data_IF_435835412578
#
_entry.id   IF_435835412578
#
_cell.length_a   1.000
_cell.length_b   1.000
_cell.length_c   1.000
_cell.angle_alpha   90.00
_cell.angle_beta   90.00
_cell.angle_gamma   90.00
#
_symmetry.space_group_name_H-M   'P 1'
#
loop_
_entity.id
_entity.type
_entity.pdbx_description
1 polymer ?
#
# COMPACT_ATOMS: atom_id res chain seq x y z
N UNK A 1 26.61 75.63 -0.76
CA UNK A 1 27.45 76.69 -0.06
C UNK A 1 28.51 75.79 0.36
N UNK A 2 29.70 75.88 0.22
CA UNK A 2 31.14 75.82 1.37
C UNK A 2 31.65 74.18 1.79
N UNK A 3 32.65 73.46 1.60
CA UNK A 3 33.46 73.98 1.54
C UNK A 3 35.06 72.62 1.10
N UNK A 4 35.66 72.91 -0.04
CA UNK A 4 36.85 72.28 -0.16
C UNK A 4 37.92 72.23 1.15
N UNK A 5 38.27 70.99 1.08
CA UNK A 5 40.14 71.09 1.70
C UNK A 5 40.28 69.24 1.25
N UNK A 6 41.55 69.60 0.44
CA UNK A 6 42.65 68.48 0.09
C UNK A 6 43.62 68.77 0.60
N UNK A 7 44.09 67.48 1.14
CA UNK A 7 45.48 67.58 1.16
C UNK A 7 46.87 66.22 0.46
N UNK A 8 47.66 67.02 0.14
CA UNK A 8 48.98 66.54 -0.50
C UNK A 8 49.61 65.30 0.28
N UNK A 9 49.88 64.12 -0.18
CA UNK A 9 50.70 63.86 -0.48
C UNK A 9 51.93 63.11 0.05
N UNK A 10 52.71 61.66 -0.13
CA UNK A 10 54.09 61.42 0.11
C UNK A 10 53.98 60.10 -0.41
N UNK A 11 55.05 60.00 -1.34
CA UNK A 11 55.09 58.24 -2.15
C UNK A 11 55.87 57.66 -0.91
N UNK A 12 55.96 56.76 -1.01
CA UNK A 12 56.29 55.66 -0.34
C UNK A 12 56.56 54.29 -1.50
N UNK A 13 57.12 54.32 -2.23
CA UNK A 13 57.57 53.24 -3.50
C UNK A 13 57.84 51.46 -2.32
N UNK A 14 56.90 50.86 -1.91
CA UNK A 14 57.11 49.38 -1.64
C UNK A 14 56.67 48.56 -2.67
N UNK A 15 58.30 47.77 -2.86
CA UNK A 15 58.85 46.73 -3.51
C UNK A 15 57.62 45.50 -3.18
N UNK A 16 56.85 44.98 -3.73
CA UNK A 16 56.14 43.49 -3.61
C UNK A 16 56.86 42.68 -4.18
N UNK A 17 57.44 41.63 -3.34
CA UNK A 17 57.88 40.38 -3.35
C UNK A 17 56.88 39.13 -3.89
N UNK A 18 56.98 39.24 -5.17
CA UNK A 18 55.64 37.78 -5.43
C UNK A 18 56.20 36.24 -4.82
N UNK A 19 55.43 36.26 -3.36
CA UNK A 19 55.78 34.66 -2.90
C UNK A 19 54.42 33.77 -3.69
N UNK A 20 54.67 32.85 -4.45
CA UNK A 20 53.61 32.23 -5.33
C UNK A 20 53.55 31.36 -4.42
N UNK A 21 52.51 31.25 -4.09
CA UNK A 21 51.94 29.86 -2.76
C UNK A 21 51.19 28.77 -3.67
N UNK A 22 51.44 27.91 -3.87
CA UNK A 22 50.95 26.80 -4.46
C UNK A 22 49.46 26.16 -3.60
N UNK A 23 48.56 26.75 -4.07
CA UNK A 23 47.11 26.16 -3.13
C UNK A 23 47.18 24.81 -3.42
N UNK A 24 47.67 23.30 -2.91
CA UNK A 24 47.38 22.41 -3.57
C UNK A 24 46.31 22.19 -3.39
N UNK A 25 45.13 22.01 -4.15
CA UNK A 25 43.80 21.79 -4.00
C UNK A 25 43.64 19.80 -3.97
N UNK A 26 43.56 19.90 -2.56
CA UNK A 26 43.56 18.45 -2.20
C UNK A 26 41.87 18.34 -2.24
N UNK A 27 42.26 17.45 -3.83
CA UNK A 27 40.71 17.10 -4.31
C UNK A 27 40.14 15.81 -3.13
N UNK A 28 39.36 16.19 -2.23
CA UNK A 28 38.63 15.37 -1.20
C UNK A 28 38.12 14.35 -2.34
N UNK A 29 38.69 12.70 -2.40
CA UNK A 29 37.44 11.97 -3.54
C UNK A 29 36.78 11.59 -2.49
N UNK A 30 35.27 12.05 -2.70
CA UNK A 30 34.44 11.65 -2.21
C UNK A 30 34.33 9.95 -2.19
N UNK A 31 34.85 9.16 -1.41
CA UNK A 31 34.75 7.62 -1.56
C UNK A 31 33.06 7.44 -2.06
N UNK A 32 33.19 6.82 -3.06
CA UNK A 32 31.32 6.01 -3.41
C UNK A 32 31.16 5.14 -2.28
N UNK A 33 29.61 5.90 -1.70
CA UNK A 33 29.23 4.79 -0.75
C UNK A 33 29.13 3.58 -1.23
N UNK A 34 29.60 2.42 -0.46
CA UNK A 34 29.33 0.96 -0.78
C UNK A 34 28.35 0.67 -0.93
N UNK A 35 27.62 0.18 -2.16
CA UNK A 35 26.31 -0.40 -2.92
C UNK A 35 25.67 -0.98 -1.53
N UNK A 36 24.22 -0.73 -1.51
CA UNK A 36 23.65 -1.57 -0.69
C UNK A 36 24.13 -2.92 -0.28
N UNK A 37 23.94 -3.67 1.08
CA UNK A 37 24.22 -5.62 0.79
C UNK A 37 22.84 -6.05 0.10
N UNK A 38 23.44 -6.91 -0.17
CA UNK A 38 22.15 -8.05 -1.08
C UNK A 38 21.59 -9.06 -0.39
N UNK A 39 22.02 -9.56 0.68
CA UNK A 39 21.70 -10.18 1.89
C UNK A 39 22.57 -9.62 3.60
N UNK A 40 21.97 -9.62 4.19
CA UNK A 40 22.36 -9.95 5.34
C UNK A 40 21.37 -10.16 6.25
N UNK A 41 21.68 -10.63 8.04
CA UNK A 41 21.42 -11.18 9.18
C UNK A 41 21.06 -9.98 9.86
N UNK A 42 19.75 -9.53 9.66
CA UNK A 42 19.53 -8.76 10.92
C UNK A 42 20.08 -8.69 12.20
N UNK A 43 20.67 -7.81 12.75
CA UNK A 43 21.16 -8.14 13.97
C UNK A 43 20.50 -8.25 15.40
N UNK A 44 19.36 -6.82 15.42
CA UNK A 44 18.27 -7.16 15.86
C UNK A 44 17.21 -8.62 16.32
N UNK A 45 17.02 -9.22 14.82
CA UNK A 45 16.19 -9.79 15.25
C UNK A 45 16.36 -11.45 14.83
N UNK A 46 17.58 -11.55 14.07
CA UNK A 46 18.41 -12.46 13.70
C UNK A 46 17.77 -13.35 12.47
N UNK A 47 16.65 -12.58 11.76
CA UNK A 47 16.41 -13.10 10.76
C UNK A 47 17.21 -12.51 9.04
N UNK A 48 17.02 -13.17 8.95
CA UNK A 48 17.78 -13.42 6.88
C UNK A 48 17.12 -12.25 6.09
N UNK A 49 17.21 -11.02 5.61
CA UNK A 49 16.71 -10.21 4.83
C UNK A 49 17.61 -10.61 3.50
N UNK A 50 16.98 -10.27 2.32
CA UNK A 50 17.49 -10.09 1.17
C UNK A 50 17.11 -8.99 0.02
N UNK A 51 17.93 -8.24 -0.59
CA UNK A 51 17.08 -7.30 -1.94
C UNK A 51 17.16 -8.21 -3.05
N UNK A 52 15.45 -8.01 -3.52
CA UNK A 52 15.13 -8.63 -4.74
C UNK A 52 15.32 -7.47 -5.42
N UNK A 53 15.44 -6.24 -5.59
CA UNK A 53 15.85 -5.44 -6.75
C UNK A 53 17.34 -4.39 -6.48
N UNK A 54 17.93 -4.59 -7.64
CA UNK A 54 18.78 -3.45 -7.86
C UNK A 54 18.52 -1.95 -8.09
N UNK A 55 17.54 -1.86 -8.94
CA UNK A 55 17.45 -0.74 -9.75
C UNK A 55 16.78 0.37 -8.41
N UNK A 56 16.85 1.80 -8.24
CA UNK A 56 16.24 2.94 -7.19
C UNK A 56 14.93 2.84 -8.19
N UNK A 57 13.66 3.11 -7.12
CA UNK A 57 12.52 3.30 -7.35
C UNK A 57 11.66 1.70 -8.03
N UNK A 58 12.64 0.79 -7.51
CA UNK A 58 11.66 -0.17 -7.85
C UNK A 58 10.76 -0.81 -6.83
N UNK A 59 9.44 -0.75 -6.56
CA UNK A 59 8.50 -1.09 -6.14
C UNK A 59 7.80 -2.57 -6.29
N UNK A 60 7.52 -3.10 -5.33
CA UNK A 60 6.21 -4.44 -5.06
C UNK A 60 4.56 -3.87 -4.97
N UNK A 61 3.85 -4.70 -5.19
CA UNK A 61 2.69 -4.35 -4.94
C UNK A 61 2.22 -3.91 -3.77
N UNK A 62 0.94 -3.50 -3.66
CA UNK A 62 0.11 -3.15 -2.33
C UNK A 62 -0.57 -4.33 -1.90
N UNK A 63 -0.52 -4.51 -0.42
CA UNK A 63 -0.12 -5.56 0.32
C UNK A 63 -1.12 -6.74 0.09
N UNK A 64 -2.50 -6.17 -0.42
CA UNK A 64 -3.89 -6.94 -0.81
C UNK A 64 -3.80 -7.24 -2.21
N UNK A 65 -2.69 -7.18 -2.88
CA UNK A 65 -3.26 -7.26 -4.82
C UNK A 65 -2.00 -8.32 -5.02
N UNK A 66 -2.65 -9.23 -5.52
CA UNK A 66 -1.57 -10.25 -6.75
C UNK A 66 -0.19 -10.26 -7.35
N UNK A 67 0.36 -10.15 -6.36
CA UNK A 67 1.92 -10.05 -7.16
C UNK A 67 2.60 -11.40 -7.87
N UNK A 68 1.81 -12.45 -7.24
CA UNK A 68 2.67 -13.92 -7.52
C UNK A 68 2.48 -14.61 -8.90
N UNK A 69 2.72 -15.29 -9.88
CA UNK A 69 2.65 -16.06 -10.73
C UNK A 69 1.40 -17.54 -10.00
N UNK A 70 1.05 -17.92 -10.72
CA UNK A 70 -0.34 -19.31 -10.12
C UNK A 70 0.75 -20.11 -10.08
N UNK A 71 1.91 -20.46 -10.17
CA UNK A 71 3.09 -21.70 -10.03
C UNK A 71 3.67 -20.92 -8.50
N UNK A 72 3.29 -19.39 -8.27
CA UNK A 72 4.13 -19.15 -7.23
C UNK A 72 5.87 -19.35 -7.45
N UNK A 73 5.93 -19.35 -8.80
CA UNK A 73 7.68 -19.13 -9.08
C UNK A 73 8.26 -17.76 -9.55
N UNK A 74 7.76 -16.61 -9.32
CA UNK A 74 7.46 -15.47 -9.72
C UNK A 74 7.16 -14.16 -9.31
N UNK A 75 7.60 -13.46 -8.15
CA UNK A 75 6.89 -12.31 -7.96
C UNK A 75 7.06 -11.13 -9.28
N UNK A 76 5.97 -10.48 -9.76
CA UNK A 76 6.10 -9.29 -10.14
C UNK A 76 6.17 -7.62 -9.61
N UNK A 77 7.45 -6.77 -10.06
CA UNK A 77 7.84 -5.59 -9.38
C UNK A 77 7.41 -4.40 -10.42
N UNK A 78 7.55 -3.32 -10.28
CA UNK A 78 7.37 -2.43 -10.99
C UNK A 78 8.95 -1.72 -10.97
N UNK A 79 9.76 -1.49 -12.03
CA UNK A 79 10.44 -0.69 -12.16
C UNK A 79 10.53 0.61 -12.95
N UNK A 80 11.92 1.61 -12.98
CA UNK A 80 11.56 2.50 -13.95
C UNK A 80 11.99 2.13 -15.38
N UNK A 81 12.38 0.98 -15.88
CA UNK A 81 12.24 0.51 -17.03
C UNK A 81 10.96 -0.33 -17.65
N UNK A 82 10.12 -0.23 -16.32
CA UNK A 82 9.05 -1.03 -16.55
C UNK A 82 8.41 -2.51 -15.83
N UNK A 83 7.69 -3.53 -15.97
CA UNK A 83 7.69 -4.22 -15.92
C UNK A 83 8.36 -5.00 -15.20
N UNK A 84 9.28 -6.13 -14.24
CA UNK A 84 9.95 -6.79 -14.05
C UNK A 84 9.31 -7.74 -12.96
N UNK A 85 10.08 -9.40 -13.33
CA UNK A 85 9.45 -10.17 -12.54
C UNK A 85 11.22 -10.85 -11.53
N UNK A 86 10.67 -11.35 -10.34
CA UNK A 86 11.72 -11.93 -9.66
C UNK A 86 11.71 -13.36 -9.34
N UNK A 87 12.66 -14.12 -10.09
CA UNK A 87 12.53 -15.35 -9.59
C UNK A 87 12.67 -15.67 -8.32
N UNK A 88 11.42 -16.42 -7.28
CA UNK A 88 11.95 -16.65 -6.10
C UNK A 88 12.83 -18.09 -5.51
N UNK A 89 14.02 -18.89 -6.45
CA UNK A 89 14.68 -19.10 -6.05
C UNK A 89 15.61 -18.88 -6.29
N UNK A 90 15.91 -18.03 -7.49
CA UNK A 90 17.11 -17.68 -7.90
C UNK A 90 17.56 -16.41 -7.45
N UNK A 91 16.31 -15.79 -7.02
CA UNK A 91 16.13 -13.99 -7.39
C UNK A 91 16.70 -13.66 -8.23
N UNK A 92 16.69 -14.05 -9.60
CA UNK A 92 16.87 -13.19 -10.89
C UNK A 92 16.06 -12.22 -11.36
N UNK A 93 16.11 -11.42 -11.35
CA UNK A 93 15.58 -10.21 -11.69
C UNK A 93 15.75 -10.26 -13.38
N UNK A 94 14.45 -9.80 -14.10
CA UNK A 94 13.91 -9.96 -15.67
C UNK A 94 13.34 -9.15 -15.97
N UNK A 95 13.51 -7.75 -16.65
CA UNK A 95 12.29 -6.99 -17.17
C UNK A 95 11.70 -7.67 -18.26
N UNK A 96 10.34 -7.80 -17.83
CA UNK A 96 9.52 -8.79 -18.88
C UNK A 96 8.47 -7.80 -19.77
N UNK A 97 8.25 -6.43 -19.17
CA UNK A 97 7.44 -5.64 -20.21
C UNK A 97 8.39 -4.41 -19.99
N UNK A 98 8.75 -3.90 -21.02
CA UNK A 98 9.53 -2.33 -21.08
C UNK A 98 8.10 -1.47 -21.66
N UNK A 99 8.00 -0.63 -20.41
CA UNK A 99 7.12 0.51 -20.54
C UNK A 99 7.55 2.04 -21.23
N UNK A 100 7.25 2.71 -22.07
CA UNK A 100 7.96 3.81 -21.78
C UNK A 100 7.00 5.12 -21.36
N UNK A 101 7.06 5.92 -20.39
CA UNK A 101 6.19 6.93 -19.94
C UNK A 101 5.71 6.02 -18.26
N UNK A 102 4.19 6.82 -18.20
CA UNK A 102 4.06 6.58 -16.85
C UNK A 102 3.07 5.59 -16.98
N UNK A 103 3.25 4.69 -16.21
CA UNK A 103 2.14 3.09 -16.12
C UNK A 103 2.31 3.00 -14.59
N UNK A 104 1.19 2.22 -14.69
CA UNK A 104 0.85 1.06 -13.28
C UNK A 104 0.52 0.06 -13.24
N UNK A 105 1.22 -0.80 -12.86
CA UNK A 105 1.23 -2.33 -12.59
C UNK A 105 0.05 -2.50 -11.58
N UNK A 106 -1.07 -3.58 -12.08
CA UNK A 106 -2.25 -3.41 -11.12
C UNK A 106 -2.06 -4.90 -10.45
N UNK A 107 -1.57 -6.15 -11.33
CA UNK A 107 -1.58 -7.43 -10.35
C UNK A 107 -1.14 -8.36 -11.87
N UNK A 108 -1.26 -9.64 -11.02
CA UNK A 108 -1.05 -11.05 -11.99
C UNK A 108 -2.33 -12.03 -11.96
N UNK A 109 -2.35 -12.18 -13.22
CA UNK A 109 -3.41 -13.19 -13.29
C UNK A 109 -3.76 -14.00 -12.14
N UNK A 110 -4.23 -15.05 -12.27
CA UNK A 110 -4.48 -16.02 -11.02
C UNK A 110 -4.60 -17.84 -11.67
N UNK A 111 -5.00 -17.51 -12.82
CA UNK A 111 -5.11 -18.84 -13.47
C UNK A 111 -3.70 -19.12 -14.66
N UNK A 112 -3.57 -17.99 -15.52
CA UNK A 112 -2.39 -17.54 -16.43
C UNK A 112 -1.54 -17.15 -15.90
N UNK A 113 -0.27 -16.58 -16.75
CA UNK A 113 1.13 -16.18 -16.52
C UNK A 113 0.72 -15.01 -17.12
N UNK A 114 0.04 -14.03 -16.99
CA UNK A 114 -0.43 -12.70 -17.36
C UNK A 114 -0.35 -11.46 -16.56
N UNK A 115 0.27 -10.68 -16.67
CA UNK A 115 0.48 -9.38 -15.70
C UNK A 115 -0.65 -8.59 -16.54
N UNK A 116 -1.45 -7.66 -15.87
CA UNK A 116 -2.44 -6.58 -16.05
C UNK A 116 -1.38 -5.16 -15.28
N UNK A 117 -1.86 -4.48 -16.38
CA UNK A 117 -1.18 -3.00 -16.23
C UNK A 117 -1.92 -2.30 -17.09
N UNK A 118 -1.51 -0.49 -16.24
CA UNK A 118 -2.44 0.34 -17.27
C UNK A 118 -1.32 1.57 -17.64
N UNK A 119 -1.91 2.17 -18.80
CA UNK A 119 -1.01 3.59 -18.92
C UNK A 119 -2.21 4.57 -18.84
N UNK A 120 -1.77 5.39 -18.80
CA UNK A 120 -2.38 7.12 -19.13
C UNK A 120 -3.08 7.46 -20.98
N UNK A 121 -4.18 7.38 -21.44
CA UNK A 121 -4.65 7.55 -22.58
C UNK A 121 -3.39 8.97 -22.84
N UNK A 122 -3.74 8.65 -24.46
CA UNK A 122 -2.72 10.06 -24.97
C UNK A 122 -3.38 11.55 -24.33
N UNK A 123 -2.29 12.21 -23.87
CA UNK A 123 -2.90 13.46 -23.14
C UNK A 123 -3.57 13.43 -21.93
N UNK A 124 -4.03 12.38 -21.16
CA UNK A 124 -4.45 12.13 -19.95
C UNK A 124 -3.51 11.95 -18.80
N UNK A 125 -3.91 11.99 -17.42
CA UNK A 125 -2.97 11.37 -16.31
C UNK A 125 -3.24 9.87 -15.99
N UNK A 126 -2.45 9.51 -15.01
CA UNK A 126 -2.49 7.79 -14.47
C UNK A 126 -3.87 8.18 -12.79
N UNK A 127 -4.49 9.48 -12.92
CA UNK A 127 -5.13 9.77 -12.05
C UNK A 127 -6.68 9.09 -11.86
N UNK A 128 -7.16 8.71 -10.71
CA UNK A 128 -8.46 8.17 -10.46
C UNK A 128 -9.79 8.09 -11.87
N UNK A 129 -9.54 9.63 -12.27
CA UNK A 129 -10.25 9.87 -13.30
C UNK A 129 -10.07 9.99 -14.54
N UNK A 130 -8.71 9.91 -14.67
CA UNK A 130 -8.12 10.13 -16.24
C UNK A 130 -8.84 9.00 -16.95
N UNK A 131 -8.70 8.80 -18.43
CA UNK A 131 -8.83 7.88 -19.49
C UNK A 131 -7.30 7.02 -19.41
N UNK A 132 -7.85 5.66 -19.84
CA UNK A 132 -6.75 4.90 -19.36
C UNK A 132 -6.98 3.73 -20.30
N UNK A 133 -6.24 3.19 -21.14
CA UNK A 133 -5.79 1.61 -21.93
C UNK A 133 -5.40 0.90 -20.67
N UNK A 134 -5.97 -0.36 -20.70
CA UNK A 134 -5.47 -1.61 -20.00
C UNK A 134 -4.99 -3.08 -20.81
N UNK A 135 -4.00 -3.20 -20.86
CA UNK A 135 -3.11 -4.29 -21.04
C UNK A 135 -2.95 -5.27 -20.13
N UNK A 136 -2.87 -6.45 -20.93
CA UNK A 136 -2.01 -7.79 -20.66
C UNK A 136 -0.79 -8.18 -21.19
N UNK A 137 0.01 -8.74 -20.43
CA UNK A 137 1.03 -9.40 -21.12
C UNK A 137 1.49 -10.48 -20.65
N UNK A 138 1.81 -11.12 -21.46
CA UNK A 138 2.31 -12.27 -20.94
C UNK A 138 3.65 -12.68 -20.33
N UNK A 139 4.15 -13.25 -19.28
CA UNK A 139 4.86 -12.89 -18.18
C UNK A 139 6.69 -13.62 -19.00
N UNK A 140 6.18 -14.74 -19.10
CA UNK A 140 7.20 -15.56 -20.45
C UNK A 140 7.88 -15.00 -21.35
N UNK A 141 7.24 -14.59 -22.16
CA UNK A 141 6.97 -14.05 -23.92
C UNK A 141 6.91 -12.56 -24.06
N UNK A 142 6.85 -12.11 -23.17
CA UNK A 142 6.30 -10.33 -22.83
C UNK A 142 5.66 -9.97 -24.08
N UNK A 143 5.15 -10.63 -24.67
CA UNK A 143 3.79 -10.50 -25.73
C UNK A 143 2.91 -10.00 -25.45
N UNK A 144 2.03 -8.31 -25.41
CA UNK A 144 1.49 -7.59 -25.11
C UNK A 144 0.03 -7.79 -25.82
N UNK A 145 -1.22 -7.45 -25.14
CA UNK A 145 -2.72 -7.14 -25.97
C UNK A 145 -3.50 -6.27 -25.21
N UNK A 146 -3.81 -4.93 -25.92
CA UNK A 146 -4.66 -4.26 -25.27
C UNK A 146 -6.21 -5.36 -24.57
N UNK A 147 -6.37 -5.08 -23.26
CA UNK A 147 -7.85 -5.62 -23.03
C UNK A 147 -8.76 -4.92 -23.31
N UNK A 148 -9.10 -3.24 -23.04
CA UNK A 148 -9.91 -2.61 -22.77
C UNK A 148 -9.02 -1.05 -22.61
N UNK A 149 -10.43 0.05 -22.98
CA UNK A 149 -10.10 1.62 -22.31
C UNK A 149 -10.95 2.13 -21.90
N UNK A 150 -10.94 2.87 -20.68
CA UNK A 150 -11.89 2.91 -19.75
C UNK A 150 -11.64 4.34 -19.72
N UNK A 151 -12.36 5.06 -20.37
CA UNK A 151 -12.56 6.64 -20.53
C UNK A 151 -12.39 7.17 -19.00
N UNK A 152 -13.05 6.94 -18.03
CA UNK A 152 -12.37 7.30 -17.24
C UNK A 152 -13.25 6.39 -15.58
N UNK A 153 -12.16 6.46 -14.23
CA UNK A 153 -12.09 5.40 -13.51
C UNK A 153 -10.49 4.89 -12.98
N UNK A 154 -10.78 3.61 -12.67
CA UNK A 154 -9.61 3.11 -12.17
C UNK A 154 -9.87 1.63 -11.74
N UNK A 155 -8.75 0.41 -12.65
CA UNK A 155 -8.79 -0.83 -12.37
C UNK A 155 -8.39 -1.47 -11.23
N UNK A 156 -9.26 -2.32 -10.34
CA UNK A 156 -8.43 -2.27 -8.87
C UNK A 156 -7.87 -4.27 -8.63
N UNK A 157 -9.26 -4.40 -9.47
CA UNK A 157 -9.05 -6.28 -8.75
C UNK A 157 -9.55 -6.98 -9.93
N UNK A 158 -9.08 -8.49 -10.25
CA UNK A 158 -9.49 -8.99 -11.10
C UNK A 158 -10.20 -10.56 -10.26
N UNK A 159 -11.29 -11.31 -10.87
CA UNK A 159 -11.48 -12.26 -10.51
C UNK A 159 -10.78 -13.64 -10.18
N UNK A 160 -10.93 -14.51 -9.58
CA UNK A 160 -10.47 -15.86 -9.39
C UNK A 160 -10.38 -16.76 -11.07
N UNK A 161 -11.04 -16.77 -11.73
CA UNK A 161 -11.24 -17.20 -12.88
C UNK A 161 -10.11 -16.25 -14.23
N UNK A 162 -10.40 -14.86 -13.89
CA UNK A 162 -9.53 -14.20 -15.12
C UNK A 162 -10.89 -13.59 -15.68
N UNK A 163 -11.95 -13.95 -15.98
CA UNK A 163 -13.02 -13.18 -17.27
C UNK A 163 -12.96 -12.28 -16.54
N UNK A 164 -13.03 -11.94 -15.42
CA UNK A 164 -13.67 -10.10 -15.55
C UNK A 164 -12.43 -9.49 -14.15
N UNK A 165 -12.43 -7.98 -14.85
CA UNK A 165 -11.68 -6.84 -14.38
C UNK A 165 -12.49 -6.44 -13.28
N UNK A 166 -12.32 -5.90 -11.98
CA UNK A 166 -13.29 -4.98 -11.28
C UNK A 166 -12.48 -3.42 -11.21
N UNK A 167 -13.55 -2.41 -11.33
CA UNK A 167 -13.13 -1.43 -11.67
C UNK A 167 -14.03 -0.48 -10.45
N UNK A 168 -13.35 1.18 -10.08
CA UNK A 168 -14.85 1.68 -9.67
C UNK A 168 -14.58 3.02 -11.08
N UNK A 169 -15.54 3.88 -11.26
CA UNK A 169 -15.75 5.10 -12.13
C UNK A 169 -17.05 6.29 -10.97
N UNK A 170 -16.36 7.40 -11.64
CA UNK A 170 -16.69 8.87 -11.15
C UNK A 170 -17.01 9.91 -12.33
N UNK A 171 -17.88 10.11 -12.76
CA UNK A 171 -18.26 11.24 -13.89
C UNK A 171 -17.35 12.38 -13.19
N UNK A 172 -16.39 12.68 -14.08
CA UNK A 172 -15.69 13.91 -13.87
C UNK A 172 -16.47 15.32 -13.50
N UNK A 173 -17.29 15.26 -14.31
CA UNK A 173 -18.74 16.73 -14.54
C UNK A 173 -19.04 16.70 -12.83
N UNK A 174 -19.53 15.47 -12.71
CA UNK A 174 -20.22 15.60 -10.97
C UNK A 174 -18.77 15.57 -10.32
N UNK A 175 -17.56 15.45 -10.01
CA UNK A 175 -16.35 15.82 -9.32
C UNK A 175 -15.73 16.87 -9.83
N UNK A 176 -15.92 17.78 -10.78
CA UNK A 176 -15.00 19.23 -10.84
C UNK A 176 -15.41 20.37 -9.82
N UNK A 177 -16.81 20.26 -9.03
CA UNK A 177 -16.56 21.32 -7.84
C UNK A 177 -15.75 20.35 -6.81
N UNK A 178 -15.90 18.97 -6.72
CA UNK A 178 -14.83 18.57 -5.38
C UNK A 178 -13.32 18.03 -5.82
N UNK A 179 -13.10 18.36 -6.84
CA UNK A 179 -11.37 18.18 -7.25
C UNK A 179 -10.37 18.84 -7.27
N UNK A 180 -10.93 20.28 -6.52
CA UNK A 180 -10.24 21.20 -6.23
C UNK A 180 -9.49 21.05 -4.89
N UNK A 181 -10.26 20.01 -3.81
CA UNK A 181 -9.49 19.55 -2.88
C UNK A 181 -8.35 18.14 -3.06
N UNK A 182 -8.73 17.69 -4.08
CA UNK A 182 -7.84 16.47 -4.16
C UNK A 182 -6.61 16.89 -5.59
N UNK A 183 -6.55 18.06 -5.64
CA UNK A 183 -5.48 18.74 -6.86
C UNK A 183 -4.23 19.57 -5.47
N UNK A 184 -4.82 19.96 -4.59
CA UNK A 184 -3.54 20.18 -3.25
C UNK A 184 -3.39 19.27 -2.73
N UNK A 185 -1.36 19.14 -3.23
CA UNK A 185 -0.56 18.26 -2.16
C UNK A 185 0.09 18.95 -1.17
N UNK A 186 0.15 18.24 -0.20
CA UNK A 186 1.51 18.65 0.95
C UNK A 186 2.27 17.92 0.72
N UNK A 187 3.57 18.77 0.43
CA UNK A 187 4.61 18.26 -0.48
C UNK A 187 5.59 17.20 0.88
N UNK A 188 5.14 17.37 2.13
CA UNK A 188 5.29 16.87 3.23
C UNK A 188 5.34 15.48 3.23
N UNK A 189 4.28 15.22 2.75
CA UNK A 189 3.50 13.79 2.54
C UNK A 189 3.23 13.34 1.06
N UNK A 190 3.39 12.34 0.15
CA UNK A 190 3.62 11.98 -1.12
C UNK A 190 2.36 11.77 -1.14
N UNK A 191 1.33 10.67 -0.59
CA UNK A 191 0.51 10.42 0.02
C UNK A 191 -0.76 11.27 -0.02
N UNK A 192 -0.86 12.66 0.91
CA UNK A 192 -1.67 13.58 1.22
C UNK A 192 -2.20 14.36 -0.28
N UNK A 193 -3.12 14.19 -0.59
CA UNK A 193 -3.28 14.83 -2.05
C UNK A 193 -3.88 16.23 -1.50
N UNK A 194 -4.16 16.92 -0.08
CA UNK A 194 -4.65 17.69 0.31
C UNK A 194 -3.73 18.83 1.20
N UNK A 195 -3.64 19.94 1.42
CA UNK A 195 -3.08 20.89 2.32
C UNK A 195 -4.37 21.74 2.94
N UNK A 196 -4.83 21.43 4.13
CA UNK A 196 -5.91 22.24 4.89
C UNK A 196 -5.13 23.03 6.54
N UNK A 197 -5.10 24.22 6.25
CA UNK A 197 -5.76 25.00 7.56
C UNK A 197 -6.90 24.82 8.63
N UNK A 198 -6.62 24.89 9.72
CA UNK A 198 -7.90 25.26 10.47
C UNK A 198 -8.17 27.18 10.31
N UNK A 199 -9.14 27.06 10.98
CA UNK A 199 -9.65 29.09 10.23
C UNK A 199 -8.96 29.76 10.94
N UNK A 200 -8.49 29.61 12.30
CA UNK A 200 -7.20 30.64 12.72
C UNK A 200 -5.84 30.23 12.41
N UNK A 201 -5.90 29.65 10.75
CA UNK A 201 -4.92 29.74 10.17
C UNK A 201 -3.58 28.79 10.51
N UNK A 202 -3.61 27.94 11.42
CA UNK A 202 -2.72 26.86 11.99
C UNK A 202 -2.70 25.57 10.59
N UNK A 203 -1.61 25.51 10.35
CA UNK A 203 -1.65 24.02 9.36
C UNK A 203 -2.60 22.60 10.12
N UNK A 204 -3.33 21.86 9.39
CA UNK A 204 -3.59 20.36 10.02
C UNK A 204 -2.61 19.51 10.11
N UNK A 205 -2.45 18.56 10.90
CA UNK A 205 -1.60 17.78 10.55
C UNK A 205 -2.38 16.70 9.83
N UNK A 206 -0.97 15.76 9.11
CA UNK A 206 -1.70 14.38 8.12
C UNK A 206 -2.80 14.04 8.64
N UNK A 207 -3.34 13.66 10.03
CA UNK A 207 -4.42 13.30 9.77
C UNK A 207 -5.95 14.00 10.05
N UNK A 208 -5.47 15.34 10.38
CA UNK A 208 -6.69 15.82 10.44
C UNK A 208 -7.21 16.56 9.14
N UNK A 209 -5.88 16.76 8.25
CA UNK A 209 -6.52 16.83 7.00
C UNK A 209 -6.83 15.92 6.11
N UNK A 210 -6.51 14.34 6.32
CA UNK A 210 -7.80 13.59 6.02
C UNK A 210 -8.84 13.11 6.36
N UNK A 211 -9.37 13.59 7.93
CA UNK A 211 -10.54 13.68 8.21
C UNK A 211 -11.38 14.84 7.96
N UNK A 212 -10.77 15.41 7.27
CA UNK A 212 -11.57 17.14 6.95
C UNK A 212 -12.18 16.86 5.41
N UNK A 213 -10.67 15.85 4.42
CA UNK A 213 -11.58 16.10 3.23
C UNK A 213 -12.49 14.49 2.92
N UNK A 214 -12.17 13.43 3.72
CA UNK A 214 -12.81 11.97 4.13
C UNK A 214 -14.73 12.58 4.53
N UNK A 215 -14.78 14.02 5.44
CA UNK A 215 -15.79 14.20 5.49
C UNK A 215 -16.63 14.97 4.36
N UNK A 216 -15.46 16.00 3.97
CA UNK A 216 -16.27 16.90 2.76
C UNK A 216 -16.42 16.10 1.38
N UNK A 217 -15.97 14.76 0.94
CA UNK A 217 -16.06 14.03 0.27
C UNK A 217 -17.46 12.92 0.33
N UNK A 218 -17.83 12.32 1.50
CA UNK A 218 -18.61 12.46 2.04
C UNK A 218 -20.07 12.94 1.71
N UNK A 219 -19.85 14.29 2.76
CA UNK A 219 -21.12 15.40 2.32
C UNK A 219 -20.95 15.79 0.80
N UNK A 220 -20.41 15.74 0.05
CA UNK A 220 -20.40 15.93 -1.60
C UNK A 220 -21.30 14.68 -2.54
N UNK A 221 -22.08 13.88 -1.59
CA UNK A 221 -22.65 12.63 -2.10
C UNK A 221 -22.33 12.45 -4.12
N UNK A 222 -20.70 12.62 -4.28
CA UNK A 222 -20.16 12.01 -5.73
C UNK A 222 -20.78 10.62 -6.07
N UNK A 223 -21.74 10.87 -7.53
CA UNK A 223 -22.19 9.62 -7.53
C UNK A 223 -21.10 9.19 -8.54
N UNK A 224 -20.81 7.33 -7.46
CA UNK A 224 -19.48 6.64 -8.48
C UNK A 224 -20.96 5.58 -8.77
N UNK A 225 -20.00 4.53 -9.17
CA UNK A 225 -20.18 3.15 -10.24
C UNK A 225 -19.00 2.04 -9.57
N UNK A 226 -19.39 1.28 -9.70
CA UNK A 226 -18.41 -0.23 -9.46
C UNK A 226 -18.89 -0.70 -10.74
N UNK A 227 -17.94 -1.36 -11.58
CA UNK A 227 -17.91 -1.68 -12.85
C UNK A 227 -17.04 -2.78 -12.68
N UNK A 228 -17.30 -3.94 -13.93
CA UNK A 228 -16.97 -5.14 -14.20
C UNK A 228 -16.67 -4.46 -16.23
N UNK A 229 -15.03 -5.12 -16.31
CA UNK A 229 -14.52 -5.26 -17.83
C UNK A 229 -14.38 -7.07 -18.00
N UNK A 230 -15.24 -7.58 -19.33
CA UNK A 230 -14.88 -9.03 -19.73
C UNK A 230 -13.37 -8.97 -20.29
N UNK A 231 -12.72 -9.47 -19.80
CA UNK A 231 -11.24 -9.55 -20.64
C UNK A 231 -10.80 -9.95 -21.60
N UNK A 232 -11.50 -10.50 -22.28
CA UNK A 232 -11.66 -11.22 -23.42
C UNK A 232 -12.22 -10.50 -24.84
N UNK A 233 -13.20 -9.99 -23.82
CA UNK A 233 -14.22 -8.80 -25.47
C UNK A 233 -14.00 -7.16 -25.12
N UNK A 234 -13.33 -6.68 -23.61
CA UNK A 234 -13.59 -5.23 -23.71
C UNK A 234 -14.44 -4.80 -23.21
N UNK A 235 -15.62 -5.33 -22.81
CA UNK A 235 -16.65 -4.81 -22.77
C UNK A 235 -17.13 -5.19 -21.05
N UNK A 236 -17.67 -3.43 -20.49
CA UNK A 236 -17.56 -3.23 -19.37
C UNK A 236 -19.35 -2.97 -19.38
N UNK A 237 -19.91 -3.58 -17.98
CA UNK A 237 -21.01 -3.27 -17.31
C UNK A 237 -21.12 -2.79 -15.73
N UNK A 238 -21.75 -2.01 -15.75
CA UNK A 238 -22.09 -1.68 -14.34
C UNK A 238 -22.37 -2.20 -13.10
N UNK A 239 -22.02 -2.76 -12.02
CA UNK A 239 -22.74 -4.17 -11.10
C UNK A 239 -22.95 -3.11 -10.07
N UNK A 240 -22.98 -1.77 -9.48
CA UNK A 240 -23.61 -0.75 -8.71
C UNK A 240 -23.42 0.23 -8.93
N UNK A 241 -24.07 0.90 -8.22
CA UNK A 241 -24.21 2.69 -8.62
C UNK A 241 -24.78 3.06 -6.90
N UNK A 242 -23.92 4.08 -6.51
CA UNK A 242 -23.87 4.67 -4.92
C UNK A 242 -23.53 6.51 -4.93
N UNK A 243 -23.97 7.08 -4.18
CA UNK A 243 -22.94 8.25 -3.64
C UNK A 243 -22.02 7.98 -2.79
N UNK A 244 -21.94 6.64 -2.53
CA UNK A 244 -21.04 6.01 -1.71
C UNK A 244 -19.29 6.34 -2.11
N UNK A 245 -18.23 6.77 -1.40
CA UNK A 245 -16.95 6.37 -1.82
C UNK A 245 -16.96 5.52 -1.98
N UNK A 246 -16.61 4.49 -3.44
CA UNK A 246 -16.53 3.03 -3.54
C UNK A 246 -15.25 2.78 -3.45
N UNK A 247 -14.57 2.05 -2.99
CA UNK A 247 -12.67 2.28 -3.43
C UNK A 247 -12.57 0.57 -3.05
N UNK A 248 -10.90 0.27 -2.87
CA UNK A 248 -10.51 -0.59 -2.19
C UNK A 248 -11.41 -2.17 -3.08
N UNK A 249 -11.45 -2.24 -3.72
CA UNK A 249 -12.42 -3.55 -4.69
C UNK A 249 -11.36 -4.46 -4.40
N UNK A 250 -11.99 -5.73 -4.24
CA UNK A 250 -10.69 -7.07 -4.12
C UNK A 250 -11.93 -8.48 -4.55
N UNK A 251 -11.42 -9.05 -5.73
CA UNK A 251 -12.36 -10.28 -6.17
C UNK A 251 -11.56 -11.17 -4.98
N UNK A 252 -13.05 -12.39 -4.58
CA UNK A 252 -12.45 -13.37 -4.05
C UNK A 252 -11.25 -14.01 -4.80
N UNK A 253 -10.04 -14.49 -4.18
CA UNK A 253 -9.13 -15.63 -4.84
C UNK A 253 -9.78 -17.00 -5.37
N UNK A 254 -10.97 -17.26 -5.14
CA UNK A 254 -11.89 -18.59 -5.17
C UNK A 254 -12.87 -18.34 -5.72
N UNK A 255 -13.69 -17.41 -5.76
CA UNK A 255 -15.08 -17.64 -6.14
C UNK A 255 -15.46 -16.70 -7.33
N UNK A 256 -15.36 -16.34 -8.96
CA UNK A 256 -14.54 -15.51 -9.37
C UNK A 256 -15.96 -14.24 -9.43
N UNK A 257 -17.25 -14.86 -8.38
CA UNK A 257 -18.48 -14.08 -8.14
C UNK A 257 -18.48 -12.88 -7.35
N UNK A 258 -17.84 -13.10 -6.53
CA UNK A 258 -17.73 -12.24 -4.74
C UNK A 258 -16.58 -11.52 -5.20
N UNK A 259 -17.18 -10.33 -4.77
CA UNK A 259 -16.32 -8.85 -4.77
C UNK A 259 -16.37 -8.18 -3.11
N UNK A 260 -15.58 -7.87 -2.55
CA UNK A 260 -15.08 -7.21 -1.48
C UNK A 260 -14.90 -5.71 -1.48
N UNK A 261 -15.66 -4.47 -1.38
CA UNK A 261 -15.69 -3.04 -1.54
C UNK A 261 -15.78 -2.43 -0.47
N UNK A 262 -15.15 -1.14 -0.32
CA UNK A 262 -14.87 -0.55 0.67
C UNK A 262 -16.11 0.64 -0.16
N UNK A 263 -16.49 0.81 1.38
CA UNK A 263 -17.30 2.54 1.15
C UNK A 263 -16.54 3.32 1.66
N UNK A 264 -15.58 3.98 1.41
CA UNK A 264 -14.37 4.96 2.07
C UNK A 264 -15.13 6.23 2.54
N UNK A 265 -14.79 6.84 3.55
CA UNK A 265 -15.44 7.84 4.58
C UNK A 265 -14.65 7.86 5.32
N UNK A 266 -14.97 8.91 6.21
CA UNK A 266 -15.18 9.06 7.93
C UNK A 266 -14.99 7.93 8.87
N UNK A 267 -14.00 7.22 9.44
CA UNK A 267 -14.10 6.17 9.79
C UNK A 267 -15.23 6.55 10.98
N UNK A 268 -15.57 7.17 11.45
CA UNK A 268 -16.85 7.44 12.76
C UNK A 268 -17.82 7.84 12.21
N UNK A 269 -18.54 7.85 10.45
CA UNK A 269 -19.24 8.18 9.86
C UNK A 269 -19.93 6.73 9.31
N UNK A 270 -18.97 6.33 8.82
CA UNK A 270 -19.67 5.07 7.89
C UNK A 270 -19.03 3.75 8.33
N UNK A 271 -20.30 2.32 7.46
CA UNK A 271 -19.80 1.43 7.61
C UNK A 271 -18.90 1.29 6.58
N UNK A 272 -17.74 0.66 6.75
CA UNK A 272 -16.75 0.70 5.92
C UNK A 272 -16.12 -0.53 4.52
N UNK A 273 -16.90 -1.46 5.36
CA UNK A 273 -16.61 -2.97 4.68
C UNK A 273 -17.99 -3.92 4.29
N UNK A 274 -17.70 -4.36 2.83
CA UNK A 274 -19.26 -4.86 2.33
C UNK A 274 -18.67 -5.92 1.13
N UNK A 275 -19.66 -7.09 1.13
CA UNK A 275 -19.30 -8.08 0.47
C UNK A 275 -20.96 -8.22 -0.85
N UNK A 276 -20.37 -8.21 -1.62
CA UNK A 276 -21.41 -8.18 -3.09
C UNK A 276 -20.74 -9.27 -4.37
N UNK A 277 -22.11 -9.93 -4.54
CA UNK A 277 -21.88 -10.58 -6.02
C UNK A 277 -21.92 -9.85 -7.04
N UNK A 278 -21.35 -10.00 -7.78
CA UNK A 278 -21.78 -9.07 -9.37
C UNK A 278 -22.19 -10.04 -10.35
N UNK A 279 -22.87 -11.61 -9.93
CA UNK A 279 -23.69 -12.44 -10.96
C UNK A 279 -25.09 -11.67 -10.48
N UNK A 280 -25.43 -11.49 -9.35
CA UNK A 280 -26.52 -10.92 -8.80
C UNK A 280 -26.41 -9.28 -8.45
N UNK A 281 -26.69 -8.52 -9.02
CA UNK A 281 -26.46 -7.13 -8.83
C UNK A 281 -27.04 -6.06 -8.23
N UNK A 282 -28.05 -6.71 -8.31
CA UNK A 282 -29.70 -6.29 -7.68
C UNK A 282 -29.70 -6.99 -6.11
N UNK A 283 -28.96 -7.90 -5.69
CA UNK A 283 -28.99 -8.11 -4.39
C UNK A 283 -28.25 -6.92 -3.22
N UNK A 284 -28.40 -6.89 -2.25
CA UNK A 284 -28.56 -5.98 -1.49
C UNK A 284 -26.73 -6.81 -1.34
N UNK A 285 -26.01 -5.61 -0.85
CA UNK A 285 -24.64 -6.21 -0.04
C UNK A 285 -24.50 -6.30 0.99
N UNK A 286 -23.75 -7.13 1.67
CA UNK A 286 -23.88 -7.89 3.25
C UNK A 286 -22.63 -6.63 3.81
N UNK A 287 -23.04 -6.09 4.89
CA UNK A 287 -21.91 -5.56 5.48
C UNK A 287 -21.07 -5.99 6.51
N UNK A 288 -20.17 -6.66 5.95
CA UNK A 288 -19.22 -7.36 7.08
C UNK A 288 -18.61 -6.53 8.30
N UNK A 289 -18.84 -5.53 8.52
CA UNK A 289 -18.70 -5.31 10.16
C UNK A 289 -19.45 -3.83 10.04
N UNK A 290 -20.44 -3.33 11.50
CA UNK A 290 -21.32 -2.73 12.05
C UNK A 290 -20.38 -2.25 12.86
N UNK A 291 -20.16 -1.07 12.89
CA UNK A 291 -19.74 -0.13 14.28
C UNK A 291 -20.65 -0.51 15.02
N UNK A 292 -20.05 -0.85 16.62
CA UNK A 292 -20.82 -0.75 17.75
C UNK A 292 -20.79 0.37 18.67
N UNK A 293 -19.80 1.20 18.58
CA UNK A 293 -19.26 2.52 19.16
C UNK A 293 -19.07 3.56 18.43
N UNK A 294 -18.81 4.92 19.13
CA UNK A 294 -17.72 5.79 18.40
C UNK A 294 -16.48 5.59 17.99
N UNK A 295 -15.95 6.64 16.70
CA UNK A 295 -14.42 6.98 16.94
C UNK A 295 -14.16 5.41 16.94
N UNK A 296 -14.75 4.02 16.49
CA UNK A 296 -14.57 2.86 15.54
C UNK A 296 -14.03 2.89 14.24
N UNK A 297 -13.11 2.07 14.10
CA UNK A 297 -12.12 2.03 12.84
C UNK A 297 -11.97 0.96 12.24
N UNK A 298 -12.45 0.47 10.96
CA UNK A 298 -11.74 -0.83 10.29
C UNK A 298 -11.78 -0.34 8.66
N UNK A 299 -10.80 -1.57 8.32
CA UNK A 299 -9.26 -0.36 7.31
C UNK A 299 -8.93 -1.50 6.99
N UNK A 300 -7.75 -1.36 5.70
CA UNK A 300 -6.97 -2.32 5.57
C UNK A 300 -7.34 -3.74 5.04
N UNK A 301 -8.58 -4.22 4.27
CA UNK A 301 -9.02 -5.29 4.42
C UNK A 301 -8.10 -6.56 3.02
N UNK A 302 -8.31 -7.59 3.60
CA UNK A 302 -7.67 -8.63 2.66
C UNK A 302 -8.84 -9.74 2.36
N UNK A 303 -8.76 -10.28 1.33
CA UNK A 303 -9.06 -11.82 1.63
C UNK A 303 -7.82 -13.30 2.75
N UNK A 304 -8.08 -14.21 2.95
CA UNK A 304 -7.11 -15.42 3.52
C UNK A 304 -7.21 -15.87 2.05
N UNK A 305 -5.71 -16.62 1.63
CA UNK A 305 -5.33 -17.04 0.42
C UNK A 305 -6.71 -18.15 0.13
N UNK A 306 -7.11 -18.86 0.80
CA UNK A 306 -8.19 -19.75 0.50
C UNK A 306 -9.72 -18.87 0.24
N UNK A 307 -9.96 -17.93 0.12
CA UNK A 307 -10.96 -17.29 0.14
C UNK A 307 -12.13 -16.68 1.17
N UNK A 308 -11.74 -17.64 2.11
CA UNK A 308 -13.46 -18.12 3.03
C UNK A 308 -12.96 -16.99 4.33
N UNK A 309 -11.83 -16.58 4.60
CA UNK A 309 -12.14 -15.17 5.46
C UNK A 309 -11.67 -14.11 5.04
N UNK A 310 -12.29 -13.04 5.34
CA UNK A 310 -12.03 -11.65 5.60
C UNK A 310 -11.17 -10.58 5.81
N UNK A 311 -9.83 -10.54 6.53
CA UNK A 311 -9.42 -9.91 7.74
C UNK A 311 -9.88 -8.37 7.32
N UNK A 312 -9.23 -7.84 8.27
CA UNK A 312 -9.06 -6.70 8.34
C UNK A 312 -8.96 -5.49 9.87
N UNK A 313 -7.82 -4.76 9.19
CA UNK A 313 -7.56 -4.11 10.82
C UNK A 313 -8.71 -3.56 11.35
N UNK A 314 -8.79 -3.27 12.98
CA UNK A 314 -10.21 -2.76 13.32
C UNK A 314 -9.72 -1.87 15.08
N UNK A 315 -10.39 -0.94 14.93
CA UNK A 315 -9.50 -0.10 17.13
C UNK A 315 -11.18 0.19 17.31
N UNK A 316 -10.73 -0.12 18.72
CA UNK A 316 -12.08 0.07 19.17
C UNK A 316 -11.69 0.95 20.14
N UNK A 317 -11.68 1.85 20.61
CA UNK A 317 -11.70 3.20 19.76
C UNK A 317 -10.60 3.00 18.98
N UNK A 318 -10.95 4.20 17.99
CA UNK A 318 -9.60 4.62 17.61
C UNK A 318 -8.10 5.26 18.61
N UNK A 319 -7.04 4.70 18.12
CA UNK A 319 -5.96 4.75 19.38
C UNK A 319 -6.09 4.43 20.42
N UNK A 320 -6.75 3.38 20.69
CA UNK A 320 -6.76 2.89 22.09
C UNK A 320 -6.81 1.44 22.38
N UNK A 321 -7.29 0.57 21.31
CA UNK A 321 -7.40 -1.01 21.11
C UNK A 321 -7.29 -1.55 19.52
N UNK A 322 -6.30 -2.38 19.09
CA UNK A 322 -6.09 -2.94 18.25
C UNK A 322 -6.05 -4.14 17.83
N UNK A 323 -6.88 -4.59 17.24
CA UNK A 323 -7.48 -5.69 16.67
C UNK A 323 -6.86 -5.93 15.01
N UNK A 324 -6.43 -7.43 14.42
CA UNK A 324 -6.57 -7.89 13.18
C UNK A 324 -8.24 -8.81 13.21
N UNK A 325 -9.00 -8.17 12.57
CA UNK A 325 -10.41 -8.78 12.75
C UNK A 325 -10.77 -9.86 11.26
N UNK A 326 -11.40 -11.15 11.50
CA UNK A 326 -11.94 -11.80 10.63
C UNK A 326 -13.10 -12.19 10.67
N UNK A 327 -13.78 -12.11 9.42
CA UNK A 327 -15.05 -12.43 9.25
C UNK A 327 -14.81 -13.84 8.09
N UNK A 328 -15.49 -14.77 8.67
CA UNK A 328 -15.39 -16.01 7.96
C UNK A 328 -17.22 -15.95 6.77
N UNK A 329 -16.44 -15.89 5.81
CA UNK A 329 -17.91 -15.55 4.88
C UNK A 329 -19.01 -16.80 5.05
N UNK A 330 -18.82 -17.75 5.11
CA UNK A 330 -19.52 -18.91 4.91
C UNK A 330 -20.66 -19.29 5.95
N UNK A 331 -20.33 -18.59 7.38
CA UNK A 331 -20.79 -18.70 8.87
C UNK A 331 -21.21 -17.24 9.54
N UNK A 332 -20.62 -16.75 9.20
CA UNK A 332 -20.92 -15.21 9.89
C UNK A 332 -19.72 -14.95 11.17
N UNK A 333 -19.00 -15.80 11.02
CA UNK A 333 -18.38 -16.58 12.51
C UNK A 333 -17.33 -15.25 12.63
N UNK A 334 -17.12 -14.47 13.84
CA UNK A 334 -15.89 -13.20 13.57
C UNK A 334 -15.31 -13.75 14.75
N UNK A 335 -13.64 -13.25 14.44
CA UNK A 335 -12.60 -14.12 15.17
C UNK A 335 -11.76 -12.07 15.27
N UNK A 336 -11.39 -11.91 16.29
CA UNK A 336 -10.69 -11.05 17.05
C UNK A 336 -9.57 -11.09 17.42
N UNK A 337 -8.29 -10.72 16.98
CA UNK A 337 -7.16 -10.94 17.48
C UNK A 337 -6.53 -9.68 18.05
N UNK A 338 -6.29 -9.49 18.94
CA UNK A 338 -5.70 -8.08 19.95
C UNK A 338 -4.27 -7.76 19.85
N UNK A 339 -3.98 -6.83 18.93
CA UNK A 339 -1.94 -6.49 19.25
C UNK A 339 -1.67 -5.65 20.74
N UNK A 340 -0.59 -5.55 21.06
CA UNK A 340 -0.20 -4.93 22.29
C UNK A 340 0.52 -3.59 21.31
N UNK A 341 -0.06 -2.39 21.87
CA UNK A 341 0.05 -1.10 21.14
C UNK A 341 1.71 -1.03 20.45
N UNK A 342 2.52 -1.63 20.81
CA UNK A 342 4.47 -1.08 20.29
C UNK A 342 4.52 -2.06 19.14
N UNK A 343 2.98 -3.02 18.33
CA UNK A 343 3.49 -4.03 17.74
C UNK A 343 2.36 -3.52 16.97
N UNK A 344 1.49 -2.43 16.70
CA UNK A 344 1.03 -1.99 15.80
C UNK A 344 1.48 -1.42 14.49
N UNK A 345 0.59 -1.94 13.26
CA UNK A 345 1.09 -2.25 11.66
C UNK A 345 -0.16 -1.61 11.73
N UNK A 346 0.62 -0.72 10.08
CA UNK A 346 -0.15 -0.25 8.85
C UNK A 346 -0.97 -1.01 7.98
N UNK A 347 -0.40 -2.06 7.65
CA UNK A 347 -1.21 -2.89 7.16
C UNK A 347 -0.49 -4.46 7.59
N UNK A 348 -1.12 -5.41 7.15
CA UNK A 348 -1.55 -7.21 7.10
C UNK A 348 -1.64 -7.43 6.25
N UNK A 349 -0.88 -8.86 6.61
CA UNK A 349 -0.97 -9.68 5.57
C UNK A 349 -1.06 -11.12 5.91
N UNK A 350 -1.98 -12.49 5.78
CA UNK A 350 -1.80 -13.75 6.04
C UNK A 350 -1.44 -14.80 5.62
N UNK A 351 -0.52 -15.38 5.82
CA UNK A 351 0.29 -16.70 5.27
C UNK A 351 -0.90 -17.46 4.69
N UNK A 352 -0.18 -18.42 3.67
CA UNK A 352 -1.06 -18.95 2.68
C UNK A 352 -2.02 -19.94 3.38
N UNK A 353 -1.29 -20.79 4.22
CA UNK A 353 -1.92 -21.77 5.14
C UNK A 353 -2.97 -21.37 6.32
N UNK A 354 -3.00 -19.73 6.62
CA UNK A 354 -3.80 -19.36 7.62
C UNK A 354 -2.83 -19.38 8.74
N UNK A 355 -2.09 -19.82 9.04
CA UNK A 355 -1.61 -19.66 10.31
C UNK A 355 -0.80 -19.00 11.35
N UNK A 356 -0.04 -17.91 10.06
CA UNK A 356 0.57 -16.68 10.40
C UNK A 356 0.08 -15.30 9.98
N UNK A 357 0.25 -14.38 10.36
CA UNK A 357 0.88 -13.18 10.41
C UNK A 357 1.61 -12.00 10.01
N UNK A 358 1.45 -11.27 8.98
CA UNK A 358 2.85 -10.42 9.14
C UNK A 358 2.64 -8.82 9.54
N UNK A 359 2.88 -8.13 9.73
CA UNK A 359 2.39 -6.71 10.13
C UNK A 359 3.96 -5.50 9.35
N UNK A 360 3.54 -4.53 8.43
CA UNK A 360 4.66 -3.72 8.37
C UNK A 360 4.86 -2.24 9.07
N UNK A 361 4.73 -2.82 10.31
CA UNK A 361 5.01 -1.80 11.33
C UNK A 361 4.26 -0.11 10.90
N UNK A 362 4.95 0.61 11.47
CA UNK A 362 4.88 2.10 11.50
C UNK A 362 5.41 3.32 12.21
N UNK A 363 5.06 4.17 11.95
CA UNK A 363 5.04 5.21 13.16
C UNK A 363 4.35 6.25 13.37
N UNK A 364 4.96 7.14 14.58
CA UNK A 364 3.67 8.21 15.35
C UNK A 364 2.46 8.70 14.60
N UNK A 365 3.02 9.22 13.40
CA UNK A 365 1.72 9.61 12.59
C UNK A 365 0.68 8.77 11.89
N UNK A 366 1.17 7.49 11.66
CA UNK A 366 0.13 6.38 10.99
C UNK A 366 -0.30 5.53 12.23
N UNK A 367 0.47 5.02 12.67
CA UNK A 367 0.67 3.95 13.95
C UNK A 367 1.50 4.12 14.94
N UNK A 368 1.25 3.48 16.38
CA UNK A 368 2.08 3.59 17.18
C UNK A 368 3.69 2.61 16.80
N UNK A 369 4.50 2.50 17.00
CA UNK A 369 5.42 1.90 17.34
C UNK A 369 6.25 1.28 18.20
N UNK A 370 6.50 0.43 18.25
CA UNK A 370 8.02 -0.08 19.51
C UNK A 370 8.79 0.91 20.50
N UNK A 371 9.05 0.92 21.29
CA UNK A 371 9.77 2.74 21.80
C UNK A 371 10.87 1.68 21.74
N UNK A 372 11.51 0.78 21.26
CA UNK A 372 12.89 0.21 21.09
C UNK A 372 13.19 0.67 19.65
N UNK A 373 12.21 1.11 18.22
CA UNK A 373 12.33 1.01 17.33
C UNK A 373 10.94 0.53 16.42
N UNK A 374 11.37 1.05 15.28
CA UNK A 374 10.27 0.60 14.25
C UNK A 374 10.84 -0.78 13.43
N UNK A 375 9.77 -1.98 13.48
CA UNK A 375 10.15 -3.33 13.10
C UNK A 375 8.98 -3.79 11.99
N UNK A 376 9.27 -4.69 10.99
CA UNK A 376 8.53 -5.51 10.75
C UNK A 376 8.23 -6.87 11.25
N UNK A 377 6.38 -7.11 11.64
CA UNK A 377 6.60 -8.25 12.53
C UNK A 377 5.77 -9.56 11.92
N UNK A 378 6.15 -10.47 12.40
CA UNK A 378 5.04 -11.77 12.44
C UNK A 378 4.67 -11.69 13.31
N UNK A 379 3.56 -12.45 13.47
CA UNK A 379 2.55 -12.77 14.25
C UNK A 379 1.88 -14.25 14.24
N UNK A 380 1.63 -14.76 15.34
CA UNK A 380 1.16 -16.46 15.55
C UNK A 380 -0.39 -15.82 15.89
N UNK A 381 -1.18 -16.25 15.73
CA UNK A 381 -3.06 -15.76 16.04
C UNK A 381 -2.89 -17.27 17.32
N UNK A 382 -3.64 -16.83 18.80
CA UNK A 382 -3.64 -17.60 19.51
C UNK A 382 -5.07 -16.93 20.44
N UNK A 383 -5.73 -18.39 20.53
CA UNK A 383 -7.45 -17.69 20.61
C UNK A 383 -7.20 -17.91 22.03
N UNK A 384 -8.03 -17.23 23.24
CA UNK A 384 -8.21 -17.03 24.06
C UNK A 384 -9.54 -18.13 24.43
N UNK A 385 -8.88 -19.36 25.48
CA UNK A 385 -9.77 -20.28 25.89
C UNK A 385 -10.56 -20.14 26.68
N UNK A 386 -11.73 -20.75 26.53
CA UNK A 386 -13.00 -20.84 27.73
C UNK A 386 -12.49 -21.45 28.43
N UNK A 387 -12.08 -21.35 29.82
CA UNK A 387 -11.52 -21.54 30.99
C UNK A 387 -12.56 -22.06 31.89
N UNK A 388 -13.54 -21.61 32.01
CA UNK A 388 -14.65 -22.14 32.56
C UNK A 388 -15.76 -22.78 31.96
N UNK A 389 -15.75 -23.47 30.67
CA UNK A 389 -16.71 -24.25 30.24
C UNK A 389 -17.54 -23.72 30.15
N UNK A 390 -18.26 -22.60 30.40
CA UNK A 390 -19.44 -22.16 30.78
C UNK A 390 -19.61 -21.11 29.21
N UNK A 391 -20.55 -21.72 28.26
CA UNK A 391 -20.76 -20.73 27.22
C UNK A 391 -22.11 -20.30 27.40
N UNK A 392 -22.12 -19.08 26.43
CA UNK A 392 -23.44 -18.22 26.40
C UNK A 392 -24.50 -19.07 25.07
N UNK A 393 -25.54 -19.14 25.53
CA UNK A 393 -26.47 -20.14 24.54
C UNK A 393 -26.56 -19.01 23.12
N UNK A 394 -25.81 -18.02 22.76
CA UNK A 394 -25.44 -17.52 21.51
C UNK A 394 -23.96 -17.49 21.22
N UNK A 395 -23.40 -18.12 22.29
CA UNK A 395 -21.61 -18.11 22.29
C UNK A 395 -20.84 -17.92 20.49
N UNK A 396 -21.79 -19.00 19.78
CA UNK A 396 -21.62 -19.07 18.26
C UNK A 396 -21.33 -17.95 17.29
N UNK A 397 -22.44 -17.11 17.78
CA UNK A 397 -23.16 -15.63 17.25
C UNK A 397 -22.11 -14.43 17.90
N UNK A 398 -21.49 -14.67 18.60
CA UNK A 398 -20.29 -13.92 19.19
C UNK A 398 -19.21 -13.63 18.41
N UNK A 399 -18.36 -12.62 19.32
CA UNK A 399 -17.02 -12.23 18.83
C UNK A 399 -16.30 -13.51 19.36
N UNK A 400 -15.25 -13.94 18.63
CA UNK A 400 -14.30 -14.99 19.15
C UNK A 400 -12.69 -13.96 18.97
N UNK A 401 -12.49 -13.99 20.72
CA UNK A 401 -11.51 -13.36 20.99
C UNK A 401 -10.15 -14.13 20.93
N UNK A 402 -8.74 -13.16 20.72
CA UNK A 402 -7.52 -14.03 20.71
C UNK A 402 -6.52 -12.55 20.83
N UNK A 403 -5.41 -13.21 20.83
CA UNK A 403 -4.08 -12.09 20.64
C UNK A 403 -3.32 -12.95 19.33
N UNK A 404 -2.26 -11.79 19.42
CA UNK A 404 -1.27 -12.21 18.13
C UNK A 404 0.20 -12.18 18.83
N UNK A 405 0.78 -13.12 19.13
CA UNK A 405 2.08 -13.03 19.33
C UNK A 405 3.30 -12.56 18.50
N UNK A 406 3.51 -11.28 19.21
CA UNK A 406 4.45 -10.64 18.28
C UNK A 406 6.14 -11.41 17.97
N UNK A 407 6.65 -11.65 16.91
CA UNK A 407 8.30 -11.74 16.56
C UNK A 407 8.78 -10.26 15.98
N UNK A 408 9.56 -9.91 16.03
CA UNK A 408 10.46 -8.52 15.07
C UNK A 408 10.88 -9.26 14.37
N UNK A 409 10.91 -9.13 12.91
CA UNK A 409 11.62 -9.37 11.79
C UNK A 409 12.30 -8.72 11.05
N UNK A 410 12.25 -7.65 11.19
CA UNK A 410 13.59 -6.43 10.93
C UNK A 410 13.27 -4.92 10.98
N UNK A 411 14.84 -5.07 11.56
CA UNK A 411 14.73 -3.04 12.08
C UNK A 411 14.51 -2.34 10.80
N UNK A 412 13.26 -1.35 11.31
CA UNK A 412 13.29 -0.24 10.10
C UNK A 412 13.36 1.01 10.20
N UNK A 413 14.38 1.25 11.68
CA UNK A 413 15.26 2.23 12.12
C UNK A 413 14.56 3.62 11.16
N UNK A 414 15.68 3.38 9.82
CA UNK A 414 16.10 3.94 8.60
C UNK A 414 14.93 4.06 7.56
N UNK A 415 14.19 3.44 8.29
CA UNK A 415 12.76 3.38 6.76
C UNK A 415 12.19 5.09 7.00
N UNK A 416 11.71 5.22 5.73
CA UNK A 416 10.77 6.73 5.96
C UNK A 416 9.35 5.81 6.04
N UNK A 417 8.42 5.94 6.49
CA UNK A 417 7.02 5.67 6.69
C UNK A 417 6.10 6.48 6.07
N UNK A 418 6.70 7.37 5.12
CA UNK A 418 5.64 8.38 3.96
C UNK A 418 5.81 7.27 2.77
N UNK A 419 6.47 5.90 2.68
CA UNK A 419 6.33 5.27 1.67
C UNK A 419 5.76 3.84 2.75
N UNK A 420 5.11 3.23 2.42
CA UNK A 420 4.34 2.19 3.18
C UNK A 420 4.86 0.61 2.87
N UNK A 421 5.81 -0.09 3.61
CA UNK A 421 6.34 -1.25 3.43
C UNK A 421 5.24 -2.26 2.48
N UNK A 422 4.27 -2.42 3.08
CA UNK A 422 3.02 -3.30 1.95
C UNK A 422 3.42 -4.89 2.20
N UNK A 423 3.38 -5.21 3.20
CA UNK A 423 4.20 -6.82 3.40
C UNK A 423 3.69 -7.61 2.99
N UNK A 424 4.02 -9.00 2.18
CA UNK A 424 3.00 -9.93 1.10
C UNK A 424 3.99 -11.41 1.59
N UNK A 425 3.25 -12.51 2.07
CA UNK A 425 4.02 -13.57 1.83
C UNK A 425 4.39 -13.62 1.04
N UNK A 426 5.24 -14.64 0.85
CA UNK A 426 5.59 -15.90 -0.63
C UNK A 426 4.40 -17.01 -0.79
N UNK A 427 4.12 -17.54 -1.64
CA UNK A 427 3.25 -18.26 -2.33
C UNK A 427 3.92 -19.83 -1.32
N UNK A 428 5.01 -20.12 -0.78
CA UNK A 428 5.42 -21.17 -0.26
C UNK A 428 5.21 -20.72 1.67
N UNK A 429 4.66 -19.07 2.07
CA UNK A 429 5.20 -18.67 3.21
C UNK A 429 6.66 -18.61 4.35
N UNK A 430 7.04 -19.28 3.30
CA UNK A 430 8.82 -19.32 4.06
C UNK A 430 9.36 -17.57 3.69
N UNK A 431 9.22 -17.00 3.12
CA UNK A 431 9.00 -15.16 2.88
C UNK A 431 7.96 -14.19 2.96
N UNK A 432 8.21 -13.04 3.47
CA UNK A 432 7.72 -12.09 3.42
C UNK A 432 8.57 -10.87 2.81
N UNK A 433 7.50 -10.36 1.32
CA UNK A 433 7.78 -9.59 0.29
C UNK A 433 7.74 -7.93 1.43
N UNK A 434 8.39 -7.08 1.33
CA UNK A 434 8.31 -5.80 1.35
C UNK A 434 9.06 -5.09 0.56
N UNK A 435 9.10 -3.43 0.57
CA UNK A 435 9.31 -2.60 0.01
C UNK A 435 9.91 -1.58 1.25
N UNK A 436 11.49 -1.01 0.81
CA UNK A 436 12.03 -0.22 1.36
C UNK A 436 12.67 1.08 0.53
N UNK A 437 12.84 2.27 1.64
CA UNK A 437 13.45 3.38 1.45
C UNK A 437 14.46 3.13 2.14
N UNK A 438 14.89 2.19 3.17
CA UNK A 438 15.73 2.33 4.24
C UNK A 438 17.34 2.50 3.60
N UNK A 439 17.77 2.56 2.46
CA UNK A 439 19.43 2.83 1.90
C UNK A 439 18.94 4.05 0.90
N UNK A 440 18.22 4.65 1.13
CA UNK A 440 17.97 5.95 0.52
C UNK A 440 16.46 6.09 -0.79
N UNK A 441 16.79 5.25 -1.85
CA UNK A 441 15.77 4.68 -2.61
C UNK A 441 14.76 3.95 -2.27
N UNK A 442 14.05 3.32 -3.06
CA UNK A 442 13.05 3.04 -3.19
C UNK A 442 13.16 1.44 -3.60
N UNK A 443 13.47 0.37 -3.12
CA UNK A 443 13.89 -1.10 -3.28
C UNK A 443 13.12 -2.58 -3.29
N UNK A 444 12.56 -3.00 -3.62
CA UNK A 444 11.94 -4.72 -3.20
C UNK A 444 13.14 -5.35 -2.27
N UNK A 445 12.48 -5.87 -0.91
CA UNK A 445 13.26 -6.72 -0.35
C UNK A 445 12.14 -7.58 0.39
N UNK A 446 13.08 -9.67 0.64
CA UNK A 446 11.98 -10.21 1.37
C UNK A 446 12.97 -10.67 2.76
N UNK A 447 12.10 -11.07 3.55
CA UNK A 447 12.67 -11.19 4.79
C UNK A 447 12.31 -12.76 5.26
N UNK A 448 13.11 -13.62 5.59
CA UNK A 448 12.90 -15.12 6.03
C UNK A 448 12.49 -15.02 7.22
N UNK A 449 10.64 -15.75 7.14
CA UNK A 449 10.12 -16.28 8.11
C UNK A 449 10.68 -16.99 9.45
N UNK A 450 11.44 -18.11 8.59
CA UNK A 450 12.54 -18.97 9.71
C UNK A 450 13.93 -18.00 10.05
N UNK A 451 14.26 -17.96 11.65
CA UNK A 451 15.04 -17.44 11.89
C UNK A 451 16.67 -18.05 11.43
N UNK A 452 17.65 -17.63 10.83
CA UNK A 452 18.84 -18.08 10.47
C UNK A 452 19.76 -18.83 11.66
N UNK A 453 19.81 -19.98 10.93
CA UNK A 453 20.53 -20.85 11.63
C UNK A 453 21.72 -20.38 12.25
N UNK A 454 22.15 -20.40 13.49
CA UNK A 454 23.08 -19.48 14.17
C UNK A 454 24.39 -20.32 14.15
#
# INVERSE_FOLDING_TARGET
>A
MRHIRGYKGVGRTIRFGLAAMLLGSAAQAIAAEAPPPREWIDPDTGHRVVRLSDEPNSSSLYFNYNGYTPQGDKLLISTPGGIATVDLKTRALKLVVPVKGPFRLLFTGRKTRQVYYQTAATGASLDRVGAKTIFAADIDTGKVRKVADIPYGDIQTINADETLLGGVETDPAATAGALRYFQQRDARFDQADYRATWPDGRPMTYAESKEVRMNERLDSNIPMKIFVVDTRTGKQRTVREATDWLNHLQFSPTDPNVLMFCHEGPWHKVDRLWLMRVDQPDAAPIPLHKRTMNMEIAGHEWFSADGKTIWYDLQTPRGEDFWVAGYEIATGKRNWYHLDRNQWSVHFNSSPDGTLFAGDGGDDEMVAHAPDGKYLYLFRPEGIPDVAGIKAPNAGALIHPGVLRAEKLVNMKTHDYRLEPNVNFTPDGKWIVFRSNMFGSTQVFAVEVAKAAR
#
